data_IF_664359687016
#
_entry.id   IF_664359687016
#
_cell.length_a   1.000
_cell.length_b   1.000
_cell.length_c   1.000
_cell.angle_alpha   90.00
_cell.angle_beta   90.00
_cell.angle_gamma   90.00
#
_symmetry.space_group_name_H-M   'P 1'
#
loop_
_entity.id
_entity.type
_entity.pdbx_description
1 polymer ?
#
# COMPACT_ATOMS: atom_id res chain seq x y z
N UNK A 1 32.44 4.90 17.50
CA UNK A 1 31.55 5.04 16.15
C UNK A 1 30.29 4.68 16.74
N UNK A 2 29.40 4.85 17.80
CA UNK A 2 28.35 4.45 17.62
C UNK A 2 27.52 4.29 16.64
N UNK A 3 27.28 2.73 15.99
CA UNK A 3 26.33 2.49 15.05
C UNK A 3 24.90 3.00 15.15
N UNK A 4 24.18 4.32 14.25
CA UNK A 4 22.86 4.43 15.06
C UNK A 4 21.95 3.14 15.06
N UNK A 5 21.03 3.07 15.74
CA UNK A 5 19.95 2.08 15.81
C UNK A 5 19.37 1.71 14.99
N UNK A 6 19.05 0.21 14.44
CA UNK A 6 18.94 0.14 13.08
C UNK A 6 17.18 0.82 13.12
N UNK A 7 16.89 0.47 11.97
CA UNK A 7 15.50 1.65 11.97
C UNK A 7 14.35 0.45 13.14
N UNK A 8 14.00 -0.71 13.04
CA UNK A 8 13.45 -1.13 13.85
C UNK A 8 13.59 -1.11 15.26
N UNK A 9 14.84 -0.95 15.73
CA UNK A 9 15.60 -0.83 17.01
C UNK A 9 15.25 0.23 17.61
N UNK A 10 14.82 1.12 16.71
CA UNK A 10 14.39 2.96 17.10
C UNK A 10 12.72 3.33 17.44
N UNK A 11 12.20 1.87 17.19
CA UNK A 11 10.71 1.85 17.66
C UNK A 11 10.66 0.94 18.87
N UNK A 12 9.82 1.75 19.91
CA UNK A 12 9.58 1.45 21.17
C UNK A 12 8.02 0.57 20.62
N UNK A 13 8.11 -0.95 19.58
CA UNK A 13 6.87 -0.81 19.88
C UNK A 13 7.05 -2.24 19.37
N UNK A 14 6.88 -3.25 19.98
CA UNK A 14 7.07 -4.68 19.94
C UNK A 14 6.71 -5.46 18.64
N UNK A 15 5.41 -4.86 17.94
CA UNK A 15 5.28 -5.64 16.30
C UNK A 15 6.59 -4.84 14.94
N UNK A 16 7.19 -4.08 15.54
CA UNK A 16 8.70 -3.45 14.61
C UNK A 16 9.22 -4.52 14.97
N UNK A 17 9.87 -5.53 13.90
CA UNK A 17 11.03 -6.26 14.13
C UNK A 17 11.61 -6.33 12.99
N UNK A 18 12.75 -6.84 13.11
CA UNK A 18 13.50 -6.98 11.76
C UNK A 18 13.16 -7.99 11.33
N UNK A 19 12.47 -8.61 11.67
CA UNK A 19 11.54 -10.11 10.39
C UNK A 19 10.60 -9.36 9.81
N UNK A 20 10.55 -8.11 10.30
CA UNK A 20 9.41 -7.34 9.38
C UNK A 20 9.34 -5.90 9.01
N UNK A 21 10.93 -5.09 9.40
CA UNK A 21 10.93 -4.37 8.99
C UNK A 21 12.57 -3.97 8.69
N UNK A 22 13.15 -3.91 6.98
CA UNK A 22 14.05 -3.62 6.99
C UNK A 22 14.62 -2.81 5.89
N UNK A 23 15.53 -2.05 6.13
CA UNK A 23 16.24 -0.95 5.63
C UNK A 23 17.21 -1.75 4.79
N UNK A 24 17.35 -0.82 3.17
CA UNK A 24 17.96 -1.76 2.12
C UNK A 24 18.50 0.12 1.85
N UNK A 25 19.69 0.35 1.86
CA UNK A 25 20.38 1.14 1.39
C UNK A 25 21.18 1.24 -0.02
N UNK A 26 21.07 2.00 -0.66
CA UNK A 26 22.10 2.25 -1.63
C UNK A 26 22.28 3.68 -2.24
N UNK A 27 23.14 4.27 -3.12
CA UNK A 27 23.44 5.11 -3.33
C UNK A 27 22.17 5.82 -4.40
N UNK A 28 21.30 5.54 -4.62
CA UNK A 28 20.08 6.03 -5.23
C UNK A 28 19.10 6.38 -4.32
N UNK A 29 19.38 6.12 -2.60
CA UNK A 29 18.73 6.06 -1.76
C UNK A 29 18.38 5.01 -0.79
N UNK A 30 17.54 5.43 0.08
CA UNK A 30 17.08 4.09 1.03
C UNK A 30 15.97 3.77 1.36
N UNK A 31 15.67 2.28 1.06
CA UNK A 31 14.33 1.45 0.58
C UNK A 31 13.82 1.21 2.22
N UNK A 32 12.70 0.95 2.83
CA UNK A 32 12.34 0.56 3.88
C UNK A 32 11.17 -0.90 3.65
N UNK A 33 11.29 -1.82 3.55
CA UNK A 33 10.66 -2.99 3.69
C UNK A 33 9.89 -3.02 4.61
N UNK A 34 8.56 -3.44 4.41
CA UNK A 34 7.62 -3.32 5.63
C UNK A 34 6.87 -5.12 5.14
N UNK A 35 7.42 -6.15 6.10
CA UNK A 35 6.43 -6.98 5.93
C UNK A 35 4.69 -6.52 6.43
N UNK A 36 4.07 -7.60 6.30
CA UNK A 36 2.47 -7.65 6.79
C UNK A 36 2.14 -8.89 6.66
N UNK A 37 1.26 -9.17 7.52
CA UNK A 37 0.40 -10.46 7.24
C UNK A 37 -0.91 -9.54 6.85
N UNK A 38 -1.60 -9.63 5.64
CA UNK A 38 -2.86 -9.25 5.21
C UNK A 38 -4.23 -9.20 6.32
N UNK A 39 -4.96 -8.32 6.33
CA UNK A 39 -5.80 -8.47 7.11
C UNK A 39 -5.59 -9.20 8.85
N UNK A 40 -4.24 -8.44 9.36
CA UNK A 40 -3.99 -8.33 10.53
C UNK A 40 -3.74 -6.93 11.18
N UNK A 41 -4.37 -6.48 12.77
CA UNK A 41 -4.52 -5.29 12.94
C UNK A 41 -3.18 -5.19 13.57
N UNK A 42 -2.21 -6.11 14.42
CA UNK A 42 -0.82 -5.70 14.05
C UNK A 42 0.25 -5.41 13.14
N UNK A 43 -0.48 -5.58 12.02
CA UNK A 43 0.51 -5.13 10.48
C UNK A 43 0.11 -4.18 10.28
N UNK A 44 -1.71 -3.48 10.28
CA UNK A 44 -1.95 -2.31 10.17
C UNK A 44 -1.03 -1.18 11.23
N UNK A 45 -1.61 -1.52 12.28
CA UNK A 45 -0.46 -0.61 13.51
C UNK A 45 1.23 -0.38 13.06
N UNK A 46 1.63 -1.19 12.58
CA UNK A 46 3.50 -1.28 12.39
C UNK A 46 3.16 -0.46 11.38
N UNK A 47 2.56 -0.61 10.23
CA UNK A 47 2.91 0.18 8.76
C UNK A 47 2.39 1.42 9.49
N UNK A 48 0.88 1.99 9.91
CA UNK A 48 1.00 3.15 10.53
C UNK A 48 2.02 3.78 11.34
N UNK A 49 2.66 3.00 12.31
CA UNK A 49 3.51 3.79 13.04
C UNK A 49 5.15 4.34 12.56
N UNK A 50 4.82 2.94 11.47
CA UNK A 50 6.61 3.40 10.87
C UNK A 50 6.52 4.56 9.94
N UNK A 51 5.49 4.42 9.06
CA UNK A 51 5.32 5.80 8.08
C UNK A 51 4.93 7.18 8.63
N UNK A 52 4.53 7.44 9.90
CA UNK A 52 4.47 8.10 11.03
C UNK A 52 5.73 9.42 11.19
N UNK A 53 6.61 7.90 11.10
CA UNK A 53 7.98 8.39 11.53
C UNK A 53 9.07 8.55 10.33
N UNK A 54 8.75 7.62 9.71
CA UNK A 54 9.86 7.77 8.33
C UNK A 54 9.32 8.43 7.06
N UNK A 55 8.42 8.83 7.08
CA UNK A 55 7.44 10.16 6.27
C UNK A 55 8.29 10.05 4.54
N UNK A 56 8.17 9.21 4.23
CA UNK A 56 8.74 8.87 2.85
C UNK A 56 8.22 9.48 1.24
N UNK A 57 8.74 9.90 0.67
CA UNK A 57 8.11 10.44 -0.78
C UNK A 57 7.17 9.69 -1.50
N UNK A 58 7.81 8.39 -1.27
CA UNK A 58 6.91 7.32 -1.87
C UNK A 58 6.80 5.80 -1.43
N UNK A 59 5.10 5.71 -1.41
CA UNK A 59 4.95 4.36 -0.95
C UNK A 59 4.53 3.00 -1.97
N UNK A 60 5.74 2.04 -2.10
CA UNK A 60 5.29 0.93 -2.71
C UNK A 60 4.10 0.11 -2.20
N UNK A 61 3.25 0.11 -2.75
CA UNK A 61 1.96 -1.37 -2.21
C UNK A 61 2.29 -2.02 -3.25
N UNK A 62 2.12 -3.61 -2.51
CA UNK A 62 1.66 -5.08 -3.28
C UNK A 62 0.34 -4.76 -3.41
N UNK A 63 0.16 -3.93 -4.78
CA UNK A 63 -1.19 -3.75 -5.18
C UNK A 63 -0.77 -3.64 -6.79
N UNK A 64 -1.57 -4.02 -7.81
CA UNK A 64 -1.71 -3.50 -9.53
C UNK A 64 -1.80 -2.20 -9.58
N UNK A 65 -0.84 -1.50 -10.17
CA UNK A 65 -1.23 0.39 -9.84
C UNK A 65 -2.65 0.52 -10.33
N UNK A 66 -3.59 -0.57 -11.08
CA UNK A 66 -5.25 0.17 -11.51
C UNK A 66 -5.30 0.24 -9.95
N UNK A 67 -5.39 -0.75 -9.14
CA UNK A 67 -6.19 -1.04 -7.85
C UNK A 67 -5.81 0.37 -6.87
N UNK A 68 -4.64 0.84 -7.22
CA UNK A 68 -4.31 1.89 -6.24
C UNK A 68 -5.21 3.10 -6.12
N UNK A 69 -6.50 3.29 -7.30
CA UNK A 69 -7.27 4.63 -6.71
C UNK A 69 -8.17 4.43 -5.76
N UNK A 70 -8.42 3.04 -6.11
CA UNK A 70 -9.48 2.27 -4.87
C UNK A 70 -9.06 2.51 -3.99
N UNK A 71 -7.55 1.68 -3.32
CA UNK A 71 -7.24 1.86 -2.24
C UNK A 71 -7.41 2.94 -1.73
N UNK A 72 -6.87 4.50 -2.65
CA UNK A 72 -7.12 5.65 -1.96
C UNK A 72 -8.23 6.52 -1.03
N UNK A 73 -9.02 5.60 -1.95
CA UNK A 73 -10.61 5.76 -1.81
C UNK A 73 -11.47 5.76 -0.45
N UNK A 74 -10.80 4.08 -0.28
CA UNK A 74 -10.89 3.40 1.13
C UNK A 74 -10.34 4.28 2.23
N UNK A 75 -8.86 4.71 1.67
CA UNK A 75 -7.91 5.56 3.02
C UNK A 75 -8.71 6.38 3.39
N UNK A 76 -9.54 7.26 2.50
CA UNK A 76 -10.27 8.68 2.91
C UNK A 76 -11.33 8.75 3.54
N UNK A 77 -12.32 7.10 3.27
CA UNK A 77 -13.81 6.62 3.86
C UNK A 77 -13.10 5.87 5.84
N UNK A 78 -12.01 5.75 5.89
CA UNK A 78 -11.24 5.21 7.01
C UNK A 78 -11.23 6.64 7.92
N UNK A 79 -10.49 7.39 7.64
CA UNK A 79 -10.71 8.75 8.23
C UNK A 79 -12.46 9.04 9.01
N UNK A 80 -12.73 8.91 8.12
CA UNK A 80 -14.32 9.37 8.58
C UNK A 80 -15.01 8.01 9.48
N UNK A 81 -14.58 7.33 9.26
CA UNK A 81 -15.00 5.82 10.69
C UNK A 81 -14.30 5.33 11.20
N UNK A 82 -14.02 6.51 12.57
CA UNK A 82 -13.19 6.74 13.47
C UNK A 82 -13.38 5.29 14.82
N UNK A 83 -14.55 4.36 14.64
CA UNK A 83 -14.69 3.44 15.80
C UNK A 83 -14.40 2.08 15.23
N UNK A 84 -14.30 1.80 13.62
CA UNK A 84 -14.32 0.45 13.67
C UNK A 84 -13.19 0.06 12.18
N UNK A 85 -12.49 -0.84 12.48
CA UNK A 85 -11.43 -1.25 11.54
C UNK A 85 -11.95 -1.51 9.96
N UNK A 86 -11.42 -1.03 9.38
CA UNK A 86 -11.96 -0.57 7.55
C UNK A 86 -12.61 -1.57 6.94
N UNK A 87 -13.74 -1.88 6.95
CA UNK A 87 -14.52 -2.94 6.42
C UNK A 87 -13.50 -3.40 5.00
N UNK A 88 -12.88 -2.76 4.57
CA UNK A 88 -12.37 -2.82 3.24
C UNK A 88 -10.77 -2.00 3.25
N UNK A 89 -9.66 -2.66 2.54
CA UNK A 89 -8.31 -1.71 2.15
C UNK A 89 -7.41 -2.27 3.19
N UNK A 90 -7.26 -2.64 4.49
CA UNK A 90 -6.79 -3.30 4.85
C UNK A 90 -5.29 -2.24 5.45
N UNK A 91 -4.06 -2.84 5.68
CA UNK A 91 -2.55 -2.47 5.34
C UNK A 91 -2.17 -1.39 4.08
N UNK A 92 -2.91 -1.73 3.20
CA UNK A 92 -2.19 -0.82 2.26
C UNK A 92 -3.15 0.75 1.84
N UNK A 93 -4.66 0.37 2.59
CA UNK A 93 -5.00 1.60 2.64
C UNK A 93 -4.39 2.71 4.14
N UNK A 94 -4.35 1.81 4.99
CA UNK A 94 -3.37 2.25 6.20
C UNK A 94 -2.12 2.69 5.88
N UNK A 95 -1.58 2.62 5.03
CA UNK A 95 -0.28 2.83 4.46
C UNK A 95 -0.44 4.35 3.90
N UNK A 96 -1.80 4.41 2.65
CA UNK A 96 -2.15 5.65 2.25
C UNK A 96 -1.99 6.65 3.33
N UNK A 97 -3.24 6.46 3.88
CA UNK A 97 -3.65 7.63 5.40
C UNK A 97 -2.51 7.87 6.37
N UNK A 98 -2.06 6.77 6.46
CA UNK A 98 -0.25 7.66 7.32
C UNK A 98 0.51 8.05 6.58
N UNK A 99 0.63 8.33 5.43
CA UNK A 99 1.74 8.61 4.88
C UNK A 99 0.86 9.76 3.51
N UNK A 100 0.33 10.83 4.25
CA UNK A 100 -0.97 11.58 3.16
C UNK A 100 0.10 12.49 2.01
N UNK A 101 1.26 13.15 2.61
CA UNK A 101 2.02 13.88 1.60
C UNK A 101 2.72 12.54 0.61
N UNK A 102 2.66 11.58 0.81
CA UNK A 102 3.85 10.26 0.13
C UNK A 102 3.25 9.83 -1.79
N UNK A 103 3.65 9.74 -2.42
CA UNK A 103 2.68 9.14 -3.78
C UNK A 103 2.71 7.77 -3.40
N UNK A 104 1.68 7.31 -3.02
CA UNK A 104 1.22 5.84 -3.46
C UNK A 104 1.28 5.22 -5.23
N UNK A 105 2.37 3.81 -5.33
CA UNK A 105 2.44 3.58 -6.08
C UNK A 105 2.17 2.02 -6.32
N UNK A 106 1.57 1.21 -6.98
CA UNK A 106 1.55 0.00 -6.88
C UNK A 106 2.40 -0.89 -7.82
N UNK A 107 3.01 -2.05 -7.20
CA UNK A 107 4.20 -2.74 -7.57
C UNK A 107 4.08 -4.14 -8.20
N UNK A 108 2.73 -4.45 -8.16
CA UNK A 108 2.17 -5.50 -8.27
C UNK A 108 1.79 -5.90 -10.05
N UNK A 109 2.43 -6.51 -10.81
CA UNK A 109 2.01 -6.89 -12.14
C UNK A 109 1.17 -7.81 -12.05
N UNK A 110 0.32 -7.06 -13.81
CA UNK A 110 -1.30 -7.73 -13.76
C UNK A 110 -0.56 -8.85 -14.61
N UNK A 111 -0.58 -10.24 -14.20
CA UNK A 111 -0.59 -11.18 -15.05
C UNK A 111 -1.90 -11.34 -16.27
N UNK A 112 -1.67 -11.98 -17.36
CA UNK A 112 -2.11 -12.07 -18.62
C UNK A 112 -3.94 -13.00 -17.75
N UNK A 113 -3.60 -13.80 -17.07
CA UNK A 113 -5.17 -14.38 -16.86
C UNK A 113 -6.08 -13.40 -15.87
N UNK A 114 -5.29 -12.06 -15.37
CA UNK A 114 -5.91 -11.41 -14.79
C UNK A 114 -6.59 -10.71 -16.08
N UNK A 115 -6.21 -10.22 -16.86
CA UNK A 115 -5.95 -8.93 -17.95
C UNK A 115 -7.72 -9.79 -18.36
N UNK A 116 -7.69 -10.70 -18.92
CA UNK A 116 -8.27 -11.81 -19.49
C UNK A 116 -9.58 -11.43 -18.53
N UNK A 117 -9.39 -12.01 -17.09
CA UNK A 117 -10.49 -12.10 -16.46
C UNK A 117 -11.15 -10.85 -16.20
N UNK A 118 -10.80 -9.58 -16.01
CA UNK A 118 -10.97 -8.29 -15.94
C UNK A 118 -11.04 -8.04 -17.70
N UNK A 119 -11.37 -8.29 -18.60
CA UNK A 119 -11.88 -7.75 -19.62
C UNK A 119 -13.22 -8.59 -20.08
N UNK A 120 -13.20 -10.20 -19.30
CA UNK A 120 -14.33 -10.98 -19.39
C UNK A 120 -15.57 -9.93 -18.15
N UNK A 121 -14.68 -9.38 -17.29
CA UNK A 121 -16.21 -8.53 -16.29
C UNK A 121 -16.88 -7.45 -17.42
N UNK A 122 -15.44 -6.75 -17.76
CA UNK A 122 -16.21 -5.61 -18.36
C UNK A 122 -17.24 -5.66 -19.50
N UNK A 123 -17.06 -7.04 -19.72
CA UNK A 123 -17.93 -7.21 -20.52
C UNK A 123 -19.70 -7.91 -20.46
N UNK A 124 -19.31 -8.40 -19.31
CA UNK A 124 -20.02 -9.01 -18.61
C UNK A 124 -21.22 -8.16 -17.95
N UNK A 125 -20.93 -6.91 -17.29
CA UNK A 125 -21.39 -6.30 -17.00
C UNK A 125 -21.75 -4.88 -17.22
N UNK A 126 -21.83 -5.37 -18.91
CA UNK A 126 -21.97 -4.06 -20.22
C UNK A 126 -21.45 -2.55 -19.48
N UNK A 127 -20.47 -2.63 -19.18
CA UNK A 127 -20.04 -1.53 -18.43
C UNK A 127 -19.91 -0.32 -19.63
N UNK A 128 -19.95 0.86 -19.84
CA UNK A 128 -20.06 1.84 -20.88
C UNK A 128 -18.08 1.80 -21.41
N UNK A 129 -18.44 2.15 -22.86
CA UNK A 129 -17.40 2.30 -23.25
C UNK A 129 -16.05 3.35 -22.70
N UNK A 130 -16.27 4.07 -22.21
CA UNK A 130 -15.91 5.35 -21.54
C UNK A 130 -15.43 4.63 -19.98
N UNK A 131 -15.78 3.95 -19.37
CA UNK A 131 -15.43 3.11 -18.48
C UNK A 131 -14.32 2.17 -18.66
N UNK A 132 -14.70 1.19 -19.49
CA UNK A 132 -14.21 0.19 -19.88
C UNK A 132 -12.59 0.91 -20.66
N UNK A 133 -12.72 2.35 -20.87
CA UNK A 133 -10.97 2.55 -21.63
C UNK A 133 -10.27 3.26 -20.72
N UNK A 134 -10.74 3.78 -19.51
CA UNK A 134 -10.46 4.22 -18.00
C UNK A 134 -9.64 3.05 -17.22
N UNK A 135 -10.38 2.45 -17.16
CA UNK A 135 -10.33 0.80 -16.71
C UNK A 135 -8.84 0.60 -17.25
N UNK A 136 -8.59 0.18 -18.37
CA UNK A 136 -7.83 -0.28 -19.31
C UNK A 136 -6.58 0.19 -19.54
N UNK A 137 -6.96 1.64 -19.56
CA UNK A 137 -5.58 2.59 -19.62
C UNK A 137 -4.77 2.18 -18.33
N UNK A 138 -5.56 2.26 -17.03
CA UNK A 138 -4.82 2.30 -15.75
C UNK A 138 -3.88 1.15 -15.33
N UNK A 139 -4.15 -0.02 -16.64
CA UNK A 139 -3.42 -1.30 -16.32
C UNK A 139 -2.44 -1.50 -16.89
N UNK A 140 -1.93 -0.46 -18.09
CA UNK A 140 -1.29 -0.82 -19.30
C UNK A 140 -0.01 0.02 -18.73
N UNK A 141 -0.08 1.16 -18.11
CA UNK A 141 0.64 2.41 -17.61
C UNK A 141 0.83 3.56 -18.95
#
# INVERSE_FOLDING_TARGET
MDESPSVPESFDDPRITAQFCRRLSSTAGDLLLIGVVHDHPASIARVERILERVEPETVALELPPVAVPLYRAYARDRDAEESAPPRFGGEMSAAISAAPEADPVGIDAPNLSFLRRLVGRLVADRVSPATARRVLSSVGG
#
